data_IF_198565652190
#
_entry.id   IF_198565652190
#
_cell.length_a   1.000
_cell.length_b   1.000
_cell.length_c   1.000
_cell.angle_alpha   90.00
_cell.angle_beta   90.00
_cell.angle_gamma   90.00
#
_symmetry.space_group_name_H-M   'P 1'
#
loop_
_entity.id
_entity.type
_entity.pdbx_description
1 polymer ?
#
# COMPACT_ATOMS: atom_id res chain seq x y z
N UNK A 1 27.08 11.86 -70.63
CA UNK A 1 27.47 11.34 -69.47
C UNK A 1 27.12 12.11 -68.23
N UNK A 2 26.31 11.37 -67.61
CA UNK A 2 25.70 11.71 -65.99
C UNK A 2 24.48 12.69 -66.12
N UNK A 3 23.18 11.82 -65.63
CA UNK A 3 22.54 11.13 -64.56
C UNK A 3 21.69 11.89 -63.82
N UNK A 4 20.38 11.42 -63.66
CA UNK A 4 19.54 11.54 -62.53
C UNK A 4 19.78 12.76 -61.36
N UNK A 5 18.84 12.79 -61.01
CA UNK A 5 17.69 12.26 -60.29
C UNK A 5 16.06 13.24 -59.37
N UNK A 6 15.42 13.25 -59.90
CA UNK A 6 14.16 14.07 -59.10
C UNK A 6 14.32 13.37 -57.62
N UNK A 7 14.47 14.59 -56.62
CA UNK A 7 14.23 14.51 -54.96
C UNK A 7 12.97 14.34 -54.67
N UNK A 8 12.21 13.97 -54.36
CA UNK A 8 11.17 13.63 -53.83
C UNK A 8 11.09 14.33 -52.26
N UNK A 9 10.52 15.45 -52.08
CA UNK A 9 10.08 15.88 -50.87
C UNK A 9 8.69 14.85 -50.05
N UNK A 10 8.86 14.14 -49.12
CA UNK A 10 8.01 13.28 -48.52
C UNK A 10 8.82 13.44 -46.51
N UNK A 11 8.14 13.92 -46.12
CA UNK A 11 7.63 13.19 -44.91
C UNK A 11 9.09 13.21 -43.65
N UNK A 12 9.22 13.70 -42.90
CA UNK A 12 8.86 13.18 -41.41
C UNK A 12 8.81 14.18 -40.30
N UNK A 13 8.05 14.46 -39.65
CA UNK A 13 7.93 15.11 -38.19
C UNK A 13 8.26 14.73 -37.83
N UNK A 14 9.41 15.70 -36.85
CA UNK A 14 10.24 14.64 -35.30
C UNK A 14 9.26 14.64 -34.52
N UNK A 15 8.72 13.72 -34.37
CA UNK A 15 7.84 13.52 -32.78
C UNK A 15 8.78 13.13 -31.59
N UNK A 16 8.88 14.41 -30.95
CA UNK A 16 9.70 14.49 -29.70
C UNK A 16 9.12 13.10 -28.96
N UNK A 17 9.09 12.26 -28.94
CA UNK A 17 9.43 11.27 -27.80
C UNK A 17 9.66 11.67 -26.74
N UNK A 18 8.22 12.55 -25.61
CA UNK A 18 8.52 13.06 -24.51
C UNK A 18 8.57 11.52 -23.92
N UNK A 19 9.74 10.78 -23.08
CA UNK A 19 9.44 9.59 -22.54
C UNK A 19 9.00 10.43 -20.71
N UNK A 20 7.16 10.15 -20.80
CA UNK A 20 7.23 10.49 -19.57
C UNK A 20 7.57 8.90 -18.88
N UNK A 21 8.42 9.56 -17.99
CA UNK A 21 8.37 8.28 -16.82
C UNK A 21 7.64 8.05 -16.35
N UNK A 22 6.05 7.11 -17.12
CA UNK A 22 5.22 6.30 -16.51
C UNK A 22 5.68 6.35 -14.70
N UNK A 23 5.74 6.74 -14.21
CA UNK A 23 5.40 6.35 -12.63
C UNK A 23 4.21 5.17 -12.39
N UNK A 24 4.56 4.20 -12.77
CA UNK A 24 3.80 3.01 -12.59
C UNK A 24 3.12 3.15 -11.20
N UNK A 25 2.30 3.44 -10.74
CA UNK A 25 1.75 4.13 -9.47
C UNK A 25 0.59 3.01 -10.05
N UNK A 26 0.57 1.91 -9.35
CA UNK A 26 -0.61 0.79 -9.31
C UNK A 26 -1.90 1.14 -8.51
N UNK A 27 -2.49 1.01 -9.36
CA UNK A 27 -4.43 1.52 -8.75
C UNK A 27 -4.60 1.33 -7.61
N UNK A 28 -5.31 2.37 -7.06
CA UNK A 28 -5.94 2.60 -5.95
C UNK A 28 -6.80 4.49 -6.69
N UNK A 29 -8.53 4.44 -6.23
CA UNK A 29 -8.99 5.45 -6.24
C UNK A 29 -8.51 7.04 -5.76
N UNK A 30 -7.03 7.49 -5.56
CA UNK A 30 -6.32 7.93 -5.21
C UNK A 30 -6.39 8.38 -3.67
N UNK A 31 -7.21 6.97 -2.88
CA UNK A 31 -6.96 7.05 -1.31
C UNK A 31 -5.51 6.78 -0.72
N UNK A 32 -4.70 6.21 -1.72
CA UNK A 32 -3.29 5.93 -1.15
C UNK A 32 -1.88 6.41 -1.82
N UNK A 33 -1.26 7.03 -1.43
CA UNK A 33 -0.23 7.53 -2.27
C UNK A 33 1.13 7.15 -1.85
N UNK A 34 2.39 7.29 -2.52
CA UNK A 34 3.12 6.50 -1.87
C UNK A 34 4.33 7.73 -2.33
N UNK A 35 5.10 8.68 -1.18
CA UNK A 35 5.95 9.66 -2.30
C UNK A 35 7.11 9.59 -1.05
N UNK A 36 8.50 8.85 -1.63
CA UNK A 36 9.32 8.33 -1.43
C UNK A 36 9.45 7.76 0.05
N UNK A 37 9.46 8.51 1.67
CA UNK A 37 9.36 7.76 2.77
C UNK A 37 8.23 8.23 3.75
N UNK A 38 6.97 8.62 2.74
CA UNK A 38 5.86 9.00 3.43
C UNK A 38 5.05 8.06 2.39
N UNK A 39 4.07 7.76 3.14
CA UNK A 39 2.58 7.12 3.11
C UNK A 39 1.43 8.23 3.31
N UNK A 40 0.53 8.27 2.28
CA UNK A 40 -0.41 8.99 2.23
C UNK A 40 -1.66 8.14 2.26
N UNK A 41 -2.66 8.97 3.08
CA UNK A 41 -3.86 7.97 3.10
C UNK A 41 -4.98 8.72 3.34
N UNK A 42 -6.10 9.02 2.39
CA UNK A 42 -7.02 10.18 1.93
C UNK A 42 -6.32 11.33 2.65
N UNK A 43 -5.70 11.71 1.71
CA UNK A 43 -4.99 12.99 1.79
C UNK A 43 -4.34 13.41 3.64
N UNK A 44 -4.01 12.65 4.37
CA UNK A 44 -2.94 12.48 5.33
C UNK A 44 -2.04 12.15 5.04
N UNK A 45 -1.02 12.45 5.46
CA UNK A 45 0.41 12.35 5.61
C UNK A 45 0.82 11.65 6.46
N UNK A 46 1.52 10.55 6.42
CA UNK A 46 1.92 9.46 7.65
C UNK A 46 3.62 9.61 6.88
N UNK A 47 4.49 10.25 7.38
CA UNK A 47 5.76 10.40 7.38
C UNK A 47 6.37 8.85 8.47
N UNK A 48 7.55 8.44 7.02
CA UNK A 48 8.33 7.36 8.38
C UNK A 48 9.16 8.27 9.01
N UNK A 49 9.59 7.33 10.21
CA UNK A 49 10.07 7.78 11.18
C UNK A 49 11.14 6.86 11.36
N UNK A 50 12.53 6.90 10.68
CA UNK A 50 13.62 5.97 11.25
C UNK A 50 13.80 5.79 12.42
N UNK A 51 13.33 4.51 12.84
CA UNK A 51 13.68 4.30 14.72
C UNK A 51 14.38 2.73 14.65
N UNK A 52 15.86 3.08 15.31
CA UNK A 52 16.47 2.00 14.87
C UNK A 52 16.03 1.00 15.87
N UNK A 53 14.71 0.58 16.22
CA UNK A 53 14.46 -0.17 17.00
C UNK A 53 12.75 -1.12 16.07
N UNK A 54 12.35 -0.44 15.06
CA UNK A 54 11.68 -0.53 14.35
C UNK A 54 11.66 -2.42 14.28
N UNK A 55 12.44 -2.92 13.69
CA UNK A 55 12.34 -4.30 13.35
C UNK A 55 11.99 -5.58 14.30
N UNK A 56 12.19 -4.37 15.35
CA UNK A 56 11.56 -5.51 16.59
C UNK A 56 10.23 -5.64 17.26
N UNK A 57 9.14 -4.33 16.69
CA UNK A 57 8.06 -4.39 17.05
C UNK A 57 7.23 -4.76 15.67
N UNK A 58 7.46 -4.35 15.01
CA UNK A 58 6.45 -4.80 13.48
C UNK A 58 7.02 -5.84 12.75
N UNK A 59 6.68 -7.42 12.80
CA UNK A 59 6.81 -7.79 11.64
C UNK A 59 6.65 -7.65 10.56
N UNK A 60 8.17 -7.52 9.54
CA UNK A 60 8.14 -7.34 8.60
C UNK A 60 7.04 -7.39 6.82
N UNK A 61 6.86 -6.54 6.92
CA UNK A 61 6.08 -6.11 5.70
C UNK A 61 4.09 -6.48 6.19
N UNK A 62 3.89 -6.81 7.43
CA UNK A 62 2.91 -6.77 7.89
C UNK A 62 2.23 -6.28 9.38
N UNK A 63 0.87 -5.83 9.33
CA UNK A 63 0.20 -5.02 10.42
C UNK A 63 -1.15 -6.27 10.62
N UNK A 64 -0.72 -6.20 12.83
CA UNK A 64 -2.05 -6.80 12.63
C UNK A 64 -3.08 -5.68 13.35
N UNK A 65 -4.60 -6.28 12.57
CA UNK A 65 -5.64 -5.11 12.38
C UNK A 65 -6.57 -5.59 13.45
N UNK A 66 -6.84 -5.02 14.27
CA UNK A 66 -7.96 -5.74 15.45
C UNK A 66 -9.47 -5.05 14.94
N UNK A 67 -10.26 -5.93 14.68
CA UNK A 67 -11.80 -5.17 14.21
C UNK A 67 -12.67 -5.00 15.92
N UNK A 68 -12.91 -3.97 16.07
CA UNK A 68 -13.81 -4.06 17.44
C UNK A 68 -15.14 -5.37 17.20
N UNK A 69 -15.63 -5.38 18.52
CA UNK A 69 -16.53 -6.34 18.47
C UNK A 69 -17.82 -5.86 17.34
N UNK A 70 -18.09 -7.15 16.32
CA UNK A 70 -19.51 -6.34 15.87
C UNK A 70 -19.05 -5.33 14.29
N UNK A 71 -17.70 -4.87 14.21
CA UNK A 71 -16.99 -4.26 13.35
C UNK A 71 -16.81 -5.08 11.92
N UNK A 72 -16.48 -6.14 12.03
CA UNK A 72 -16.18 -6.90 11.36
C UNK A 72 -15.95 -6.51 10.05
N UNK A 73 -17.43 -6.48 9.32
CA UNK A 73 -17.21 -5.77 7.65
C UNK A 73 -17.28 -4.65 7.32
N UNK A 74 -17.08 -3.66 8.76
CA UNK A 74 -16.83 -1.99 7.95
C UNK A 74 -15.08 -2.44 8.00
N UNK A 75 -14.62 -3.59 8.74
CA UNK A 75 -13.03 -3.15 8.75
C UNK A 75 -12.40 -3.91 7.29
N UNK A 76 -13.27 -5.08 7.07
CA UNK A 76 -13.02 -5.60 5.60
C UNK A 76 -13.19 -4.76 4.74
N UNK A 77 -14.37 -3.77 4.67
CA UNK A 77 -15.07 -2.65 3.66
C UNK A 77 -13.58 -1.54 3.93
N UNK A 78 -12.75 -1.29 5.03
CA UNK A 78 -11.81 -0.23 4.94
C UNK A 78 -10.42 -0.83 4.57
N UNK A 79 -10.11 -2.26 4.77
CA UNK A 79 -8.83 -3.24 3.99
C UNK A 79 -9.15 -2.73 2.31
N UNK A 80 -10.40 -3.20 2.00
CA UNK A 80 -10.41 -3.81 0.73
C UNK A 80 -10.51 -1.68 0.22
N UNK A 81 -10.84 -1.01 0.92
CA UNK A 81 -11.09 0.56 0.42
C UNK A 81 -9.36 0.46 0.40
N UNK A 82 -8.71 0.40 0.81
CA UNK A 82 -7.11 0.82 0.81
C UNK A 82 -6.30 0.18 -0.22
N UNK A 83 -7.18 -1.18 -1.07
CA UNK A 83 -6.49 -2.09 -1.46
C UNK A 83 -5.59 -2.88 -0.53
N UNK A 84 -5.73 -2.90 0.59
CA UNK A 84 -4.59 -4.45 1.32
C UNK A 84 -4.76 -5.13 1.50
N UNK A 85 -4.45 -6.40 1.39
CA UNK A 85 -4.01 -7.51 1.19
C UNK A 85 -3.92 -8.23 2.78
N UNK A 86 -5.56 -8.84 2.95
CA UNK A 86 -5.47 -9.69 4.08
C UNK A 86 -4.81 -11.15 3.68
N UNK A 87 -3.67 -11.20 4.33
CA UNK A 87 -3.16 -12.87 4.44
C UNK A 87 -3.27 -14.05 5.65
N UNK A 88 -3.96 -13.02 6.53
CA UNK A 88 -4.57 -14.23 7.46
C UNK A 88 -6.12 -13.67 8.55
N UNK A 89 -6.50 -14.40 9.04
CA UNK A 89 -7.72 -13.80 9.79
C UNK A 89 -8.05 -15.17 11.28
N UNK A 90 -8.17 -14.41 12.00
CA UNK A 90 -8.24 -14.82 13.08
C UNK A 90 -9.32 -14.67 14.29
N UNK A 91 -10.38 -15.63 14.88
CA UNK A 91 -11.73 -15.14 15.24
C UNK A 91 -11.35 -15.95 16.66
N UNK A 92 -11.82 -15.39 17.93
CA UNK A 92 -11.64 -16.44 19.11
C UNK A 92 -13.31 -17.22 18.80
N UNK A 93 -13.45 -18.30 19.26
CA UNK A 93 -14.60 -18.56 19.36
C UNK A 93 -16.16 -18.53 20.58
N UNK A 94 -15.14 -17.96 21.27
CA UNK A 94 -16.72 -16.63 22.74
C UNK A 94 -17.06 -16.44 22.18
N UNK A 95 -18.52 -15.70 22.57
CA UNK A 95 -19.50 -15.00 22.50
C UNK A 95 -18.48 -13.61 22.65
N UNK A 96 -18.62 -12.65 21.48
CA UNK A 96 -17.86 -11.15 21.54
C UNK A 96 -16.52 -11.12 21.57
N UNK A 97 -16.11 -12.17 20.45
CA UNK A 97 -14.44 -12.49 20.37
C UNK A 97 -14.21 -11.10 18.97
N UNK A 98 -12.77 -10.46 19.31
CA UNK A 98 -12.71 -9.27 18.25
C UNK A 98 -12.40 -10.50 17.24
N UNK A 99 -12.28 -10.18 16.26
CA UNK A 99 -11.38 -10.47 14.64
C UNK A 99 -10.48 -9.79 14.70
N UNK A 100 -9.06 -10.51 14.09
CA UNK A 100 -7.94 -10.21 13.98
C UNK A 100 -7.84 -10.24 12.46
N UNK A 101 -7.12 -9.14 11.40
CA UNK A 101 -6.68 -9.62 10.61
C UNK A 101 -4.84 -8.97 10.41
N UNK A 102 -4.45 -10.02 10.02
CA UNK A 102 -2.65 -9.79 9.09
C UNK A 102 -2.89 -9.39 8.02
N UNK A 103 -2.42 -8.44 7.79
CA UNK A 103 -2.73 -7.56 6.51
C UNK A 103 -1.17 -6.94 6.08
N UNK A 104 -0.99 -7.43 5.06
CA UNK A 104 0.14 -7.12 4.06
C UNK A 104 0.17 -5.88 3.86
N UNK A 105 1.59 -5.36 3.95
CA UNK A 105 2.08 -3.84 3.80
C UNK A 105 3.47 -3.73 3.43
N UNK A 106 3.45 -2.52 2.30
CA UNK A 106 5.09 -2.51 1.88
C UNK A 106 5.68 -2.49 3.42
N UNK A 107 7.01 -3.32 2.91
CA UNK A 107 8.22 -3.29 3.99
C UNK A 107 8.85 -2.04 4.39
N UNK A 108 8.94 -1.84 5.88
CA UNK A 108 9.32 -0.20 6.03
C UNK A 108 8.62 1.03 6.22
N UNK A 109 6.72 0.52 5.84
CA UNK A 109 5.84 0.88 5.91
C UNK A 109 4.64 0.95 7.56
N UNK A 110 5.25 -0.56 7.65
CA UNK A 110 4.40 -1.03 8.84
C UNK A 110 3.51 -0.25 9.71
N UNK A 111 4.78 1.03 10.33
CA UNK A 111 3.86 1.70 11.58
C UNK A 111 2.82 3.24 11.01
N UNK A 112 3.42 3.56 9.62
CA UNK A 112 2.61 4.53 9.17
C UNK A 112 1.20 3.77 8.62
N UNK A 113 1.13 2.49 8.16
CA UNK A 113 0.20 1.76 7.97
C UNK A 113 -0.76 1.55 9.35
N UNK A 114 -0.17 1.14 10.03
CA UNK A 114 -0.70 0.51 11.55
C UNK A 114 -0.88 2.16 12.14
N UNK A 115 -0.93 3.38 11.80
CA UNK A 115 -1.14 4.53 12.20
C UNK A 115 -2.55 5.43 11.90
N UNK A 116 -2.09 4.58 10.16
CA UNK A 116 -3.60 4.80 9.25
C UNK A 116 -4.65 4.29 9.31
N UNK A 117 -4.52 3.09 9.99
CA UNK A 117 -5.81 2.34 10.13
C UNK A 117 -6.18 2.12 11.30
N UNK A 118 -5.53 3.02 12.60
CA UNK A 118 -5.89 3.05 13.78
C UNK A 118 -6.97 4.40 13.84
N UNK A 119 -7.10 5.14 12.73
CA UNK A 119 -7.41 6.01 12.84
C UNK A 119 -8.76 6.12 12.54
N UNK A 120 -8.98 5.01 11.31
CA UNK A 120 -10.58 4.30 10.97
C UNK A 120 -11.32 3.83 11.80
N UNK A 121 -12.63 4.16 11.89
CA UNK A 121 -13.52 3.50 12.71
C UNK A 121 -13.60 2.36 13.21
N UNK A 122 -14.12 1.64 14.58
CA UNK A 122 -13.83 0.22 14.50
C UNK A 122 -13.06 -0.21 14.77
N UNK A 123 -11.29 0.39 13.94
CA UNK A 123 -10.05 -0.72 14.09
C UNK A 123 -9.37 -0.17 15.29
N UNK A 124 -8.94 -1.77 15.92
CA UNK A 124 -7.40 -1.51 16.66
C UNK A 124 -6.10 -1.55 15.92
N UNK A 125 -4.86 -1.67 16.05
CA UNK A 125 -3.72 -2.07 15.21
C UNK A 125 -2.78 -2.45 16.94
N UNK A 126 -2.00 -3.09 16.35
CA UNK A 126 -1.13 -3.62 17.33
C UNK A 126 0.06 -3.99 16.61
N UNK A 127 1.39 -3.95 17.31
CA UNK A 127 2.56 -4.09 17.23
C UNK A 127 2.45 -6.25 16.61
N UNK A 128 2.80 -6.27 15.83
CA UNK A 128 2.69 -7.90 15.40
C UNK A 128 3.98 -8.43 15.61
N UNK A 129 3.82 -8.89 16.63
CA UNK A 129 4.60 -9.40 17.67
C UNK A 129 5.46 -11.19 17.22
N UNK A 130 4.63 -11.51 16.29
CA UNK A 130 4.17 -12.88 15.72
C UNK A 130 5.44 -13.03 14.45
N UNK A 131 6.65 -13.79 14.59
CA UNK A 131 7.96 -13.59 13.19
C UNK A 131 7.33 -14.63 12.83
N UNK A 132 6.25 -15.50 12.58
CA UNK A 132 6.21 -16.70 11.67
C UNK A 132 5.52 -15.90 10.49
N UNK A 133 5.71 -14.68 10.02
CA UNK A 133 5.14 -14.46 8.79
C UNK A 133 6.76 -14.47 7.59
N UNK A 134 6.98 -15.82 7.50
CA UNK A 134 8.49 -15.97 6.83
C UNK A 134 8.09 -17.38 5.88
N UNK A 135 6.54 -16.98 5.54
CA UNK A 135 6.25 -18.21 4.32
C UNK A 135 5.07 -17.15 3.59
N UNK A 136 5.66 -16.44 2.71
CA UNK A 136 5.58 -16.05 1.32
C UNK A 136 6.83 -15.65 0.62
#
# INVERSE_FOLDING_TARGET
>A
MASKSASSLLHAATIAVVLCMTACSGGGDGAVDYRGSMLVVLGKEYRRVESKDYDSIWGRGAVLVTARQGREAEVEAVLKQFSLDVIGKRSGSAPGAMVEFDVAVPAGFEEQWANALSMQPGVFTTANEDPTIDRL
#
